data_IF_512621186253
#
_entry.id   IF_512621186253
#
_cell.length_a   1.000
_cell.length_b   1.000
_cell.length_c   1.000
_cell.angle_alpha   90.00
_cell.angle_beta   90.00
_cell.angle_gamma   90.00
#
_symmetry.space_group_name_H-M   'P 1'
#
loop_
_entity.id
_entity.type
_entity.pdbx_description
1 polymer ?
#
# COMPACT_ATOMS: atom_id res chain seq x y z
N UNK A 1 6.56 15.62 -34.33
CA UNK A 1 5.80 15.32 -33.62
C UNK A 1 6.78 14.08 -32.58
N UNK A 2 7.33 14.64 -31.59
CA UNK A 2 8.26 14.14 -30.49
C UNK A 2 6.82 12.96 -29.82
N UNK A 3 7.10 12.00 -29.93
CA UNK A 3 6.65 10.47 -28.96
C UNK A 3 6.92 10.52 -27.99
N UNK A 4 6.06 10.97 -26.64
CA UNK A 4 5.92 10.72 -25.44
C UNK A 4 6.40 9.17 -25.20
N UNK A 5 7.32 8.85 -25.55
CA UNK A 5 7.97 7.91 -24.77
C UNK A 5 7.19 7.58 -23.33
N UNK A 6 6.84 6.18 -23.24
CA UNK A 6 6.60 5.95 -21.86
C UNK A 6 7.01 5.50 -20.94
N UNK A 7 7.38 5.92 -19.83
CA UNK A 7 8.65 5.34 -18.73
C UNK A 7 8.75 3.91 -18.76
N UNK A 8 7.94 2.64 -19.04
CA UNK A 8 8.51 1.57 -19.64
C UNK A 8 9.26 1.34 -20.69
N UNK A 9 8.79 1.64 -21.65
CA UNK A 9 9.44 1.96 -23.12
C UNK A 9 11.13 2.54 -22.92
N UNK A 10 11.22 3.72 -22.24
CA UNK A 10 12.93 4.59 -21.84
C UNK A 10 13.44 2.94 -21.04
N UNK A 11 12.49 2.48 -19.57
CA UNK A 11 13.43 1.33 -19.04
C UNK A 11 14.15 0.21 -19.89
N UNK A 12 12.81 -0.14 -20.75
CA UNK A 12 13.28 -1.26 -21.98
C UNK A 12 14.57 -1.05 -22.89
N UNK A 13 14.28 0.00 -23.19
CA UNK A 13 15.61 0.88 -24.27
C UNK A 13 17.08 0.79 -23.64
N UNK A 14 16.78 1.29 -22.43
CA UNK A 14 18.10 1.38 -21.35
C UNK A 14 18.67 -0.11 -20.85
N UNK A 15 17.59 -1.31 -20.81
CA UNK A 15 18.17 -2.31 -20.64
C UNK A 15 18.69 -3.12 -21.75
N UNK A 16 18.54 -3.09 -22.93
CA UNK A 16 18.52 -3.67 -23.71
C UNK A 16 20.48 -3.16 -24.23
N UNK A 17 20.65 -1.95 -23.52
CA UNK A 17 22.03 -1.79 -23.54
C UNK A 17 22.93 -2.39 -22.58
N UNK A 18 22.49 -2.58 -21.56
CA UNK A 18 23.17 -3.08 -20.29
C UNK A 18 23.80 -4.55 -20.62
N UNK A 19 25.02 -4.65 -19.83
CA UNK A 19 25.43 -6.24 -19.81
C UNK A 19 24.81 -6.87 -18.75
N UNK A 20 24.63 -8.50 -19.28
CA UNK A 20 23.82 -9.05 -18.17
C UNK A 20 23.70 -9.25 -17.10
N UNK A 21 24.80 -8.76 -16.14
CA UNK A 21 24.96 -8.64 -14.93
C UNK A 21 24.32 -7.52 -14.47
N UNK A 22 24.44 -6.13 -14.80
CA UNK A 22 23.57 -5.17 -15.03
C UNK A 22 21.97 -5.07 -15.01
N UNK A 23 21.86 -5.82 -16.10
CA UNK A 23 20.21 -5.98 -16.38
C UNK A 23 19.98 -6.85 -14.86
N UNK A 24 20.27 -8.00 -14.55
CA UNK A 24 20.22 -8.73 -13.47
C UNK A 24 19.87 -7.80 -12.41
N UNK A 25 21.00 -7.03 -12.10
CA UNK A 25 21.13 -6.20 -10.48
C UNK A 25 19.06 -5.10 -11.05
N UNK A 26 19.07 -4.56 -11.86
CA UNK A 26 17.91 -3.67 -12.39
C UNK A 26 16.34 -4.65 -12.13
N UNK A 27 16.44 -6.01 -12.33
CA UNK A 27 15.50 -6.83 -12.34
C UNK A 27 15.10 -7.09 -10.99
N UNK A 28 16.48 -7.42 -10.59
CA UNK A 28 16.24 -7.32 -8.93
C UNK A 28 15.73 -6.31 -7.99
N UNK A 29 16.08 -4.84 -8.34
CA UNK A 29 15.29 -3.52 -8.10
C UNK A 29 14.20 -3.76 -8.13
N UNK A 30 13.96 -3.87 -9.50
CA UNK A 30 12.42 -4.15 -9.47
C UNK A 30 11.36 -5.09 -8.93
N UNK A 31 11.87 -5.91 -8.27
CA UNK A 31 11.28 -7.27 -7.44
C UNK A 31 11.40 -6.17 -6.23
N UNK A 32 12.27 -6.14 -5.73
CA UNK A 32 12.85 -5.35 -4.45
C UNK A 32 11.61 -4.12 -4.38
N UNK A 33 11.10 -3.31 -5.17
CA UNK A 33 10.51 -2.56 -5.35
C UNK A 33 8.77 -2.89 -5.52
N UNK A 34 8.69 -3.99 -6.27
CA UNK A 34 7.02 -4.80 -5.89
C UNK A 34 6.97 -5.27 -4.48
N UNK A 35 7.85 -5.68 -3.90
CA UNK A 35 7.56 -6.24 -2.70
C UNK A 35 7.64 -4.98 -1.37
N UNK A 36 8.15 -4.03 -1.99
CA UNK A 36 8.43 -2.59 -0.65
C UNK A 36 7.22 -2.29 -0.46
N UNK A 37 6.59 -2.41 -1.71
CA UNK A 37 5.06 -1.91 -1.58
C UNK A 37 3.78 -2.56 -0.68
N UNK A 38 3.43 -2.47 0.31
CA UNK A 38 2.51 -3.54 1.03
C UNK A 38 1.60 -3.75 0.28
N UNK A 39 1.30 -4.87 -0.70
CA UNK A 39 0.02 -5.27 -1.47
C UNK A 39 -1.25 -5.36 -0.37
N UNK A 40 -1.75 -4.03 -0.16
CA UNK A 40 -3.03 -4.27 0.06
C UNK A 40 -3.72 -5.70 0.25
N UNK A 41 -4.35 -6.22 1.24
CA UNK A 41 -4.97 -7.63 1.19
C UNK A 41 -6.37 -6.66 0.40
N UNK A 42 -7.33 -7.99 -0.45
CA UNK A 42 -8.23 -7.64 -1.37
C UNK A 42 -9.74 -7.44 -0.17
N UNK A 43 -10.34 -6.12 -0.04
CA UNK A 43 -11.18 -6.06 1.09
C UNK A 43 -12.70 -7.40 1.39
N UNK A 44 -12.90 -7.79 0.33
CA UNK A 44 -13.60 -9.14 0.23
C UNK A 44 -12.81 -10.05 1.55
N UNK A 45 -11.29 -10.38 2.10
CA UNK A 45 -10.69 -11.13 2.42
C UNK A 45 -10.87 -10.72 4.03
N UNK A 46 -11.49 -8.98 4.29
CA UNK A 46 -11.83 -8.95 5.54
C UNK A 46 -13.11 -9.38 5.79
N UNK A 47 -14.16 -9.80 5.06
CA UNK A 47 -15.39 -10.15 5.43
C UNK A 47 -15.13 -10.84 6.64
N UNK A 48 -13.99 -12.24 6.51
CA UNK A 48 -13.71 -12.76 7.65
C UNK A 48 -13.91 -12.58 8.70
N UNK A 49 -13.20 -11.55 8.95
CA UNK A 49 -13.57 -10.36 10.24
C UNK A 49 -14.72 -10.16 10.94
N UNK A 50 -15.62 -9.92 9.60
CA UNK A 50 -17.23 -9.11 10.56
C UNK A 50 -17.74 -9.90 11.58
N UNK A 51 -17.96 -9.28 12.80
CA UNK A 51 -18.49 -9.62 13.86
C UNK A 51 -18.16 -10.66 14.81
N UNK A 52 -16.38 -10.86 14.19
CA UNK A 52 -15.57 -11.36 15.46
C UNK A 52 -15.39 -10.60 16.95
N UNK A 53 -15.66 -8.98 16.84
CA UNK A 53 -15.73 -8.20 17.91
C UNK A 53 -16.63 -8.75 19.10
N UNK A 54 -16.63 -9.87 20.09
CA UNK A 54 -17.19 -9.78 21.48
C UNK A 54 -18.12 -8.26 21.72
N UNK A 55 -19.41 -8.21 22.22
CA UNK A 55 -20.09 -7.22 22.42
C UNK A 55 -19.21 -6.35 23.97
N UNK A 56 -18.77 -7.27 24.69
CA UNK A 56 -18.02 -7.38 25.37
C UNK A 56 -16.72 -5.90 25.51
N UNK A 57 -15.66 -6.88 24.24
CA UNK A 57 -14.71 -6.07 23.72
C UNK A 57 -15.15 -4.97 22.82
N UNK A 58 -16.44 -4.46 22.77
CA UNK A 58 -16.61 -3.16 21.87
C UNK A 58 -17.25 -1.88 23.28
N UNK A 59 -17.70 -2.65 23.89
CA UNK A 59 -18.37 -2.10 25.38
C UNK A 59 -16.76 -1.30 25.92
N UNK A 60 -15.69 -1.88 26.38
CA UNK A 60 -14.82 -1.46 26.99
C UNK A 60 -13.83 -0.59 25.32
N UNK A 61 -13.83 -0.75 24.19
CA UNK A 61 -13.16 -0.34 22.87
C UNK A 61 -13.87 1.51 23.10
N UNK A 62 -15.23 1.15 23.36
CA UNK A 62 -16.18 2.63 23.41
C UNK A 62 -15.83 3.42 24.84
N UNK A 63 -15.56 2.77 25.64
CA UNK A 63 -15.25 3.53 26.64
C UNK A 63 -14.03 3.99 26.74
N UNK A 64 -13.05 3.56 26.39
CA UNK A 64 -11.78 3.93 26.20
C UNK A 64 -11.90 4.97 25.19
N UNK A 65 -12.29 5.11 24.32
CA UNK A 65 -12.78 6.42 23.05
C UNK A 65 -13.16 7.37 23.95
N UNK A 66 -14.01 7.36 24.60
CA UNK A 66 -14.79 8.62 25.07
C UNK A 66 -14.12 9.61 25.96
N UNK A 67 -12.82 8.20 27.17
CA UNK A 67 -12.51 8.40 28.08
C UNK A 67 -11.27 9.41 27.89
N UNK A 68 -10.58 8.58 26.16
CA UNK A 68 -9.33 9.38 26.36
C UNK A 68 -8.94 9.78 24.82
N UNK A 69 -10.02 9.54 23.94
CA UNK A 69 -9.99 10.11 22.57
C UNK A 69 -10.15 11.65 22.92
N UNK A 70 -9.51 12.60 21.93
CA UNK A 70 -10.01 14.22 21.68
C UNK A 70 -11.12 14.43 20.69
N UNK A 71 -12.21 15.17 21.87
CA UNK A 71 -13.54 15.44 21.37
C UNK A 71 -13.27 16.30 19.97
N UNK A 72 -13.55 15.43 18.91
CA UNK A 72 -13.58 16.22 17.75
C UNK A 72 -15.22 17.98 17.43
N UNK A 73 -14.27 19.20 17.37
CA UNK A 73 -15.41 20.03 17.62
C UNK A 73 -15.63 20.27 15.70
N UNK A 74 -16.87 19.49 15.55
CA UNK A 74 -17.50 20.09 14.00
C UNK A 74 -17.61 21.81 13.38
N UNK A 75 -17.16 22.48 14.25
CA UNK A 75 -17.17 23.99 13.82
C UNK A 75 -15.94 24.48 14.03
N UNK A 76 -14.97 23.62 14.03
CA UNK A 76 -13.64 24.07 13.42
C UNK A 76 -13.08 23.88 12.14
N UNK A 77 -14.20 23.81 11.22
CA UNK A 77 -13.91 23.36 10.17
C UNK A 77 -14.65 24.54 8.71
#
# INVERSE_FOLDING_TARGET
MTEVSTIKQDVIRQLDQLPPELQRQVLDFAHALAISFPKGVHGKQLLSFSGIIETEDIQVMSEAIEADCERVDVNEW
#
